data_IF_276827828309
#
_entry.id   IF_276827828309
#
_cell.length_a   1.000
_cell.length_b   1.000
_cell.length_c   1.000
_cell.angle_alpha   90.00
_cell.angle_beta   90.00
_cell.angle_gamma   90.00
#
_symmetry.space_group_name_H-M   'P 1'
#
loop_
_entity.id
_entity.type
_entity.pdbx_description
1 polymer ?
#
# COMPACT_ATOMS: atom_id res chain seq x y z
N UNK A 1 6.74 -2.68 -38.57
CA UNK A 1 6.56 -1.76 -36.92
C UNK A 1 5.91 -0.76 -37.39
N UNK A 2 4.48 -1.20 -36.83
CA UNK A 2 3.39 -0.06 -36.06
C UNK A 2 3.55 0.38 -34.98
N UNK A 3 3.71 1.86 -34.87
CA UNK A 3 3.94 2.12 -33.75
C UNK A 3 3.24 2.76 -32.65
N UNK A 4 1.78 2.51 -33.11
CA UNK A 4 0.06 2.75 -32.92
C UNK A 4 -0.54 2.23 -31.69
N UNK A 5 0.58 1.21 -31.05
CA UNK A 5 0.64 0.41 -29.78
C UNK A 5 0.80 1.40 -27.94
N UNK A 6 1.62 2.25 -28.69
CA UNK A 6 2.48 2.88 -27.87
C UNK A 6 1.58 4.41 -27.04
N UNK A 7 0.37 4.63 -27.43
CA UNK A 7 -0.64 5.13 -26.84
C UNK A 7 -1.48 4.60 -25.67
N UNK A 8 -1.26 3.68 -25.45
CA UNK A 8 -2.40 2.69 -24.83
C UNK A 8 -1.68 3.05 -23.20
N UNK A 9 -0.33 2.85 -23.30
CA UNK A 9 0.49 3.02 -22.28
C UNK A 9 1.16 4.53 -21.62
N UNK A 10 -0.01 5.19 -22.39
CA UNK A 10 0.04 6.84 -21.74
C UNK A 10 -1.67 7.49 -21.37
N UNK A 11 -2.83 6.45 -20.66
CA UNK A 11 -3.87 6.92 -20.21
C UNK A 11 -3.75 6.60 -18.67
N UNK A 12 -3.60 7.14 -18.02
CA UNK A 12 -3.94 6.96 -16.46
C UNK A 12 -4.62 5.89 -15.93
N UNK A 13 -4.01 4.53 -14.91
CA UNK A 13 -4.64 3.59 -14.73
C UNK A 13 -5.81 4.10 -14.07
N UNK A 14 -6.95 3.38 -14.17
CA UNK A 14 -7.98 3.21 -13.45
C UNK A 14 -7.59 3.34 -11.74
N UNK A 15 -8.48 4.41 -11.52
CA UNK A 15 -8.10 4.45 -9.96
C UNK A 15 -9.00 2.91 -8.98
N UNK A 16 -8.34 2.49 -7.83
CA UNK A 16 -9.11 0.92 -7.54
C UNK A 16 -10.60 1.89 -6.85
N UNK A 17 -11.78 1.45 -7.20
CA UNK A 17 -13.05 1.41 -6.26
C UNK A 17 -12.90 0.60 -4.63
N UNK A 18 -12.37 -0.47 -4.93
CA UNK A 18 -12.72 -1.51 -3.40
C UNK A 18 -11.14 -1.89 -3.15
N UNK A 19 -11.46 -2.07 -2.16
CA UNK A 19 -10.11 -2.64 -1.49
C UNK A 19 -9.21 -3.75 -1.80
N UNK A 20 -10.15 -4.47 -2.90
CA UNK A 20 -9.38 -6.00 -3.34
C UNK A 20 -8.84 -5.63 -4.63
N UNK A 21 -9.36 -4.05 -5.40
CA UNK A 21 -8.56 -3.86 -6.50
C UNK A 21 -7.44 -3.15 -6.24
N UNK A 22 -7.52 -2.12 -4.46
CA UNK A 22 -6.26 -1.38 -4.31
C UNK A 22 -5.01 -2.51 -4.12
N UNK A 23 -5.22 -3.91 -3.47
CA UNK A 23 -4.16 -4.71 -2.90
C UNK A 23 -3.76 -5.37 -4.39
N UNK A 24 -4.47 -5.98 -5.53
CA UNK A 24 -4.42 -6.49 -7.07
C UNK A 24 -3.45 -4.91 -7.45
N UNK A 25 -3.66 -4.27 -7.48
CA UNK A 25 -2.49 -2.91 -7.66
C UNK A 25 -1.37 -2.61 -7.37
N UNK A 26 -1.35 -2.68 -5.50
CA UNK A 26 -0.11 -2.34 -5.19
C UNK A 26 0.61 -4.18 -5.14
N UNK A 27 0.30 -4.80 -6.20
CA UNK A 27 0.47 -6.41 -6.22
C UNK A 27 1.01 -6.22 -7.95
N UNK A 28 0.82 -5.11 -8.09
CA UNK A 28 1.13 -4.90 -9.97
C UNK A 28 2.48 -5.56 -10.14
N UNK A 29 2.44 -6.39 -11.73
CA UNK A 29 4.10 -6.73 -11.61
C UNK A 29 4.71 -5.84 -12.31
N UNK A 30 5.71 -6.44 -12.57
CA UNK A 30 6.95 -5.21 -13.31
C UNK A 30 6.40 -4.78 -14.68
N UNK A 31 6.27 -3.84 -15.04
CA UNK A 31 6.08 -3.22 -16.32
C UNK A 31 4.31 -2.50 -15.94
N UNK A 32 3.96 -2.79 -15.08
CA UNK A 32 2.47 -1.97 -14.77
C UNK A 32 2.43 -0.57 -13.55
N UNK A 33 4.02 -0.36 -14.09
CA UNK A 33 3.94 1.53 -12.76
C UNK A 33 2.80 1.93 -12.89
N UNK A 34 1.86 2.47 -13.66
CA UNK A 34 0.98 3.29 -13.74
C UNK A 34 -0.45 2.80 -12.75
N UNK A 35 -0.93 1.49 -12.84
CA UNK A 35 -1.23 0.65 -12.10
C UNK A 35 -0.94 0.92 -10.25
N UNK A 36 0.22 0.95 -10.34
CA UNK A 36 0.85 0.44 -8.40
C UNK A 36 0.79 2.27 -8.26
N UNK A 37 1.16 3.14 -9.45
CA UNK A 37 1.17 4.87 -9.30
C UNK A 37 -0.25 4.43 -8.56
N UNK A 38 -1.31 4.88 -9.61
CA UNK A 38 -2.89 4.73 -9.34
C UNK A 38 -3.40 4.43 -7.82
N UNK A 39 -3.07 2.76 -7.52
CA UNK A 39 -3.42 2.46 -6.34
C UNK A 39 -2.67 2.83 -5.21
N UNK A 40 -1.51 3.47 -5.16
CA UNK A 40 -0.79 4.22 -4.32
C UNK A 40 -1.51 5.58 -3.41
N UNK A 41 -1.68 6.18 -4.90
CA UNK A 41 -2.18 7.52 -4.92
C UNK A 41 -3.76 7.29 -4.11
N UNK A 42 -4.21 6.60 -4.46
CA UNK A 42 -5.60 6.55 -3.81
C UNK A 42 -5.73 5.66 -2.45
N UNK A 43 -4.78 4.83 -1.98
CA UNK A 43 -4.70 4.06 -1.14
C UNK A 43 -5.33 4.45 0.15
N UNK A 44 -4.96 5.93 0.75
CA UNK A 44 -4.72 6.74 1.86
C UNK A 44 -6.47 6.69 2.18
N UNK A 45 -6.85 7.44 0.60
CA UNK A 45 -8.45 7.56 1.21
C UNK A 45 -9.33 6.54 0.87
N UNK A 46 -9.05 5.59 0.27
CA UNK A 46 -9.66 4.61 -0.08
C UNK A 46 -9.95 3.79 1.23
N UNK A 47 -8.70 3.48 2.55
CA UNK A 47 -8.67 3.07 3.07
C UNK A 47 -9.71 4.12 4.32
N UNK A 48 -9.18 5.21 4.11
CA UNK A 48 -10.42 5.93 5.42
C UNK A 48 -11.82 6.03 5.08
N UNK A 49 -12.26 5.52 3.54
CA UNK A 49 -13.61 5.64 3.46
C UNK A 49 -14.14 4.04 3.23
N UNK A 50 -13.40 3.51 3.37
CA UNK A 50 -13.80 2.42 3.33
C UNK A 50 -14.62 2.12 4.70
N UNK A 51 -16.36 0.85 4.82
CA UNK A 51 -16.55 0.91 5.48
C UNK A 51 -16.23 -0.15 6.60
N UNK A 52 -15.94 -0.16 8.50
CA UNK A 52 -16.17 -1.15 9.14
C UNK A 52 -16.79 -2.20 8.99
N UNK A 53 -15.88 -3.08 8.04
CA UNK A 53 -16.80 -4.52 7.73
C UNK A 53 -15.81 -5.66 7.68
N UNK A 54 -16.22 -7.00 7.03
CA UNK A 54 -15.52 -7.79 7.47
C UNK A 54 -14.34 -8.18 6.02
N UNK A 55 -14.52 -7.82 5.06
CA UNK A 55 -13.77 -7.20 4.08
C UNK A 55 -12.76 -6.70 4.89
N UNK A 56 -12.89 -5.21 5.08
CA UNK A 56 -11.64 -4.49 5.69
C UNK A 56 -10.89 -5.04 6.63
N UNK A 57 -11.17 -5.80 7.69
CA UNK A 57 -10.96 -6.88 8.44
C UNK A 57 -9.68 -7.72 8.12
N UNK A 58 -10.32 -8.35 6.77
CA UNK A 58 -10.17 -9.44 6.03
C UNK A 58 -8.61 -8.93 5.15
N UNK A 59 -8.69 -7.89 4.61
CA UNK A 59 -8.03 -7.34 3.61
C UNK A 59 -6.62 -6.72 3.95
N UNK A 60 -6.86 -5.83 5.29
CA UNK A 60 -6.17 -5.51 6.37
C UNK A 60 -4.53 -5.53 6.89
N UNK A 61 -4.66 -6.92 6.85
CA UNK A 61 -2.90 -7.63 6.83
C UNK A 61 -2.25 -7.85 5.93
N UNK A 62 -3.23 -8.41 4.29
CA UNK A 62 -2.48 -8.33 3.49
C UNK A 62 -2.35 -7.14 2.48
N UNK A 63 -3.12 -6.12 2.88
CA UNK A 63 -2.95 -4.70 2.43
C UNK A 63 -1.75 -4.22 3.19
N UNK A 64 -1.51 -4.21 4.28
CA UNK A 64 0.10 -3.63 5.32
C UNK A 64 1.01 -4.35 4.56
N UNK A 65 0.69 -5.75 4.43
CA UNK A 65 2.43 -6.53 4.34
C UNK A 65 2.79 -6.00 2.92
N UNK A 66 1.63 -5.98 1.76
CA UNK A 66 1.32 -5.24 0.51
C UNK A 66 2.44 -3.73 0.49
N UNK A 67 1.73 -2.76 1.45
CA UNK A 67 2.54 -1.62 1.37
C UNK A 67 3.94 -1.67 2.05
N UNK A 68 4.01 -2.44 3.17
CA UNK A 68 6.02 -2.09 3.93
C UNK A 68 6.92 -2.80 2.96
N UNK A 69 6.34 -4.11 1.88
CA UNK A 69 7.10 -4.52 1.48
C UNK A 69 7.58 -3.66 -0.41
N UNK A 70 6.71 -2.66 -0.29
CA UNK A 70 6.68 -2.00 -1.85
C UNK A 70 8.06 -1.12 -2.05
N UNK A 71 8.84 -1.31 -3.14
CA UNK A 71 9.90 -1.09 -2.79
C UNK A 71 9.51 0.40 -4.14
N UNK A 72 10.55 1.14 -4.34
CA UNK A 72 10.16 2.34 -4.73
C UNK A 72 11.08 1.99 -6.35
N UNK A 73 10.76 0.41 -7.14
CA UNK A 73 11.34 0.45 -8.34
C UNK A 73 11.45 1.45 -9.71
N UNK A 74 9.99 2.37 -9.56
CA UNK A 74 9.64 3.31 -10.68
C UNK A 74 10.19 4.77 -10.19
N UNK A 75 10.86 4.69 -9.46
CA UNK A 75 10.94 6.58 -8.62
C UNK A 75 9.70 6.86 -8.58
N UNK A 76 8.63 6.63 -8.33
CA UNK A 76 7.54 7.37 -8.32
C UNK A 76 7.41 8.96 -7.07
N UNK A 77 6.63 9.55 -7.66
CA UNK A 77 6.79 10.73 -6.70
C UNK A 77 5.90 10.92 -5.09
N UNK A 78 6.53 11.04 -4.18
CA UNK A 78 5.69 11.32 -3.35
C UNK A 78 5.42 9.66 -2.77
N UNK A 79 6.25 8.20 -3.37
CA UNK A 79 5.99 7.00 -2.68
C UNK A 79 6.24 6.82 -1.52
N UNK A 80 7.19 7.38 -0.64
CA UNK A 80 7.30 7.13 0.72
C UNK A 80 6.38 7.58 1.76
N UNK A 81 5.86 8.38 1.17
CA UNK A 81 4.56 9.79 2.20
C UNK A 81 3.03 8.71 1.63
N UNK A 82 3.11 8.79 0.72
CA UNK A 82 1.80 8.06 0.04
C UNK A 82 1.20 6.37 0.58
N UNK A 83 2.76 5.64 1.05
CA UNK A 83 3.15 4.47 1.21
C UNK A 83 2.88 5.08 2.86
N UNK A 84 3.76 5.47 3.61
CA UNK A 84 3.25 5.84 4.81
C UNK A 84 1.66 6.06 5.34
N UNK A 85 1.56 6.96 4.89
CA UNK A 85 0.43 7.56 5.08
C UNK A 85 -0.94 6.12 5.19
N UNK A 86 -0.88 5.66 3.92
CA UNK A 86 -1.88 4.39 3.56
C UNK A 86 -1.64 3.46 5.03
N UNK A 87 -0.60 3.24 5.30
CA UNK A 87 -0.12 2.58 6.15
C UNK A 87 -0.84 2.81 7.58
N UNK A 88 -0.75 3.81 7.91
CA UNK A 88 -0.71 4.44 9.06
C UNK A 88 -2.49 4.40 9.05
N UNK A 89 -3.26 5.42 8.27
CA UNK A 89 -4.48 5.12 7.94
C UNK A 89 -4.99 3.86 8.06
N UNK A 90 -4.84 3.10 7.74
CA UNK A 90 -5.19 0.97 7.59
C UNK A 90 -4.62 0.93 9.60
N UNK A 91 -3.36 1.05 9.33
CA UNK A 91 -3.59 1.12 11.24
C UNK A 91 -4.55 1.45 12.20
N UNK A 92 -4.42 2.63 12.24
CA UNK A 92 -5.79 3.53 13.01
C UNK A 92 -7.23 2.51 12.97
N UNK A 93 -7.41 2.20 11.63
CA UNK A 93 -8.37 1.66 11.06
C UNK A 93 -8.38 0.16 11.96
N UNK A 94 -7.72 -0.88 11.98
CA UNK A 94 -7.61 -1.95 12.38
C UNK A 94 -6.43 -1.91 13.35
N UNK A 95 -6.38 -1.65 14.47
CA UNK A 95 -5.04 -1.42 15.60
C UNK A 95 -5.27 -3.24 16.02
N UNK A 96 -6.00 -3.93 16.10
CA UNK A 96 -5.70 -4.83 16.86
C UNK A 96 -4.21 -6.03 16.04
N UNK A 97 -5.26 -6.16 14.73
CA UNK A 97 -4.43 -6.86 14.29
C UNK A 97 -2.99 -6.65 13.30
N UNK A 98 -3.34 -5.30 13.42
CA UNK A 98 -1.96 -4.45 12.53
C UNK A 98 -1.09 -3.97 13.79
N UNK A 99 -1.49 -4.14 15.14
CA UNK A 99 0.14 -3.55 15.98
C UNK A 99 0.37 -5.30 16.21
N UNK A 100 -0.23 -5.59 16.33
CA UNK A 100 0.51 -7.34 16.57
C UNK A 100 1.50 -8.09 15.25
N UNK A 101 0.63 -7.93 13.83
CA UNK A 101 1.35 -7.92 12.82
C UNK A 101 2.67 -7.00 12.14
N UNK A 102 2.80 -5.33 12.80
CA UNK A 102 3.87 -4.97 12.52
C UNK A 102 5.07 -4.92 13.65
N UNK A 103 4.62 -5.22 15.05
CA UNK A 103 5.96 -5.58 15.92
C UNK A 103 5.89 -7.27 15.46
N UNK A 104 5.74 -8.04 15.01
CA UNK A 104 6.02 -9.54 14.38
C UNK A 104 6.62 -9.12 13.68
N UNK A 105 6.71 -8.03 12.62
CA UNK A 105 7.75 -7.59 10.97
C UNK A 105 8.63 -7.10 11.99
N UNK A 106 8.74 -6.58 12.93
CA UNK A 106 9.54 -5.40 13.38
C UNK A 106 10.70 -6.58 14.06
N UNK A 107 10.29 -7.55 14.36
CA UNK A 107 11.37 -8.96 15.13
C UNK A 107 11.82 -9.76 14.58
N UNK A 108 10.83 -9.49 13.26
CA UNK A 108 11.62 -10.58 12.49
C UNK A 108 12.65 -11.01 11.83
N UNK A 109 13.27 -12.20 11.03
CA UNK A 109 14.59 -12.31 10.85
C UNK A 109 15.27 -11.71 9.47
N UNK A 110 14.46 -11.42 8.59
CA UNK A 110 14.11 -11.43 7.22
C UNK A 110 13.73 -10.40 6.53
N UNK A 111 14.04 -9.03 7.87
CA UNK A 111 13.70 -7.50 7.15
C UNK A 111 15.10 -6.63 7.65
N UNK A 112 14.64 -5.92 6.35
CA UNK A 112 15.58 -4.48 6.26
C UNK A 112 15.55 -3.64 7.69
N UNK A 113 16.51 -2.56 7.49
CA UNK A 113 16.53 -1.76 9.36
C UNK A 113 15.77 -0.67 8.65
N UNK A 114 15.41 -0.31 7.43
CA UNK A 114 14.33 0.56 7.06
C UNK A 114 12.74 0.01 7.08
N UNK A 115 12.72 -1.27 6.75
CA UNK A 115 11.28 -1.72 6.82
C UNK A 115 11.01 -1.62 8.66
N UNK A 116 12.18 -2.33 9.28
CA UNK A 116 12.00 -2.08 10.77
C UNK A 116 11.53 -0.57 11.20
N UNK A 117 11.93 0.30 11.31
CA UNK A 117 12.00 1.71 11.39
C UNK A 117 10.45 2.67 10.44
N UNK A 118 10.17 1.52 9.42
CA UNK A 118 9.16 2.00 8.90
C UNK A 118 7.94 1.20 9.58
N UNK A 119 7.85 0.66 10.01
CA UNK A 119 7.11 0.00 11.10
C UNK A 119 6.82 0.49 12.47
N UNK A 120 8.04 0.63 13.37
CA UNK A 120 7.80 1.71 14.52
C UNK A 120 7.54 2.90 14.14
N UNK A 121 7.71 3.31 12.98
CA UNK A 121 6.90 5.21 13.25
C UNK A 121 5.72 5.43 12.44
N UNK A 122 5.22 4.08 11.74
CA UNK A 122 3.98 4.11 11.63
C UNK A 122 2.85 3.44 12.88
N UNK A 123 3.02 2.77 13.59
CA UNK A 123 3.14 2.12 14.96
C UNK A 123 2.90 3.70 16.19
N UNK A 124 3.89 4.20 16.13
CA UNK A 124 4.08 5.78 16.75
C UNK A 124 2.63 6.71 16.06
N UNK A 125 2.86 6.93 14.51
CA UNK A 125 2.35 7.68 14.09
C UNK A 125 1.01 7.86 14.13
N UNK A 126 0.17 6.34 14.45
CA UNK A 126 -1.02 5.95 14.49
C UNK A 126 -1.79 6.16 15.67
N UNK A 127 -1.06 5.99 16.84
CA UNK A 127 -0.99 6.57 18.25
C UNK A 127 -1.31 7.95 18.68
N UNK A 128 -1.28 8.89 17.43
CA UNK A 128 -1.11 10.48 17.86
C UNK A 128 -2.60 10.63 17.64
#
# INVERSE_FOLDING_TARGET
>A
YDLTDDRSDLLPAPRPKHLRHLLAGLRAKTGEHQTLAAALESAEALVRAAPMARELITLARPIAHALLHLHNEYSLPGFAQQRRRALCALTVRCPDSLSEYLTAEFYGTNHTLEMRLEALLVIRAAAE
#
